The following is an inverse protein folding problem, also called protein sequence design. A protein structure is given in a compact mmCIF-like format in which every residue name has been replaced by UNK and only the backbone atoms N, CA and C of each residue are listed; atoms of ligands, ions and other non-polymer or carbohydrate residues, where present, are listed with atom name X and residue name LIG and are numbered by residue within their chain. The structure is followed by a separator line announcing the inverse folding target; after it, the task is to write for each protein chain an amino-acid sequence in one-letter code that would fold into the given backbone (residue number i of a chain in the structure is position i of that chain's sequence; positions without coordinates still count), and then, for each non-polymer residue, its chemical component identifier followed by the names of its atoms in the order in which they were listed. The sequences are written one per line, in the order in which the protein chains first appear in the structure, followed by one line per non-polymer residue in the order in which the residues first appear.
data_IF_304781350916
#
_entry.id   IF_304781350916
#
_cell.length_a   1.000
_cell.length_b   1.000
_cell.length_c   1.000
_cell.angle_alpha   90.00
_cell.angle_beta   90.00
_cell.angle_gamma   90.00
#
_symmetry.space_group_name_H-M   'P 1'
#
loop_
_entity.id
_entity.type
_entity.pdbx_description
1 polymer ?
#
# COMPACT_ATOMS: atom_id res chain seq x y z
N UNK A 1 -18.29 -1.48 -1.30
CA UNK A 1 -17.48 -2.60 -1.35
C UNK A 1 -16.53 -3.00 -0.16
N UNK A 2 -16.63 -4.23 -0.11
CA UNK A 2 -15.84 -5.28 1.01
C UNK A 2 -14.87 -5.73 0.37
N UNK A 3 -13.25 -5.60 1.28
CA UNK A 3 -11.46 -5.66 0.64
C UNK A 3 -11.49 -6.70 1.87
N UNK A 4 -11.19 -7.59 1.52
CA UNK A 4 -10.49 -8.99 2.38
C UNK A 4 -8.69 -8.53 2.27
N UNK A 5 -9.03 -7.31 3.21
CA UNK A 5 -7.23 -7.45 3.24
C UNK A 5 -6.43 -8.20 4.00
N UNK A 6 -4.61 -8.50 4.02
CA UNK A 6 -4.17 -9.16 4.91
C UNK A 6 -4.38 -8.57 6.44
N UNK A 7 -3.53 -9.54 7.14
CA UNK A 7 -3.02 -8.58 8.41
C UNK A 7 -2.35 -7.86 7.85
N UNK A 8 -2.04 -6.71 8.81
CA UNK A 8 -1.08 -5.59 8.88
C UNK A 8 0.60 -6.71 9.05
N UNK A 9 1.46 -6.45 7.75
CA UNK A 9 3.03 -7.12 8.02
C UNK A 9 3.83 -6.04 8.36
N UNK A 10 5.42 -5.88 8.78
CA UNK A 10 6.41 -5.59 8.61
C UNK A 10 7.80 -6.94 9.49
N UNK A 11 8.52 -5.84 8.89
CA UNK A 11 8.87 -4.97 8.52
C UNK A 11 9.03 -5.17 6.53
N UNK A 12 9.08 -3.94 6.24
CA UNK A 12 8.77 -4.20 4.42
C UNK A 12 10.30 -4.06 4.36
N UNK A 13 10.34 -5.43 4.35
CA UNK A 13 11.94 -6.90 3.90
C UNK A 13 11.53 -7.27 2.78
N UNK A 14 12.37 -7.50 1.55
CA UNK A 14 12.57 -8.50 0.62
C UNK A 14 12.26 -9.72 1.21
N UNK A 15 12.87 -10.49 2.35
CA UNK A 15 12.43 -11.64 2.69
C UNK A 15 10.79 -11.84 3.55
N UNK A 16 10.12 -10.54 3.68
CA UNK A 16 8.87 -10.89 3.81
C UNK A 16 7.95 -10.51 2.35
N UNK A 17 8.37 -10.23 1.87
CA UNK A 17 7.46 -10.27 0.59
C UNK A 17 7.55 -11.33 -0.04
N UNK A 18 8.90 -11.99 -0.47
CA UNK A 18 9.10 -13.35 -1.10
C UNK A 18 8.37 -14.25 -0.94
N UNK A 19 8.11 -14.23 0.85
CA UNK A 19 7.73 -15.59 1.24
C UNK A 19 6.07 -14.88 1.58
N UNK A 20 5.71 -13.98 1.64
CA UNK A 20 4.11 -14.09 2.02
C UNK A 20 3.23 -13.33 0.55
N UNK A 21 3.90 -12.76 -0.03
CA UNK A 21 3.12 -11.89 -1.25
C UNK A 21 2.56 -12.76 -2.59
N UNK A 22 1.40 -12.99 -2.49
CA UNK A 22 1.15 -13.62 -3.37
C UNK A 22 1.53 -13.11 -4.97
N UNK A 23 1.98 -13.51 -5.90
CA UNK A 23 2.18 -13.41 -7.49
C UNK A 23 0.63 -13.20 -8.41
N UNK A 24 -0.36 -12.42 -7.75
CA UNK A 24 -1.24 -12.08 -8.47
C UNK A 24 -1.82 -10.32 -7.84
N UNK A 25 -3.01 -9.95 -9.09
CA UNK A 25 -3.57 -8.50 -9.10
C UNK A 25 -3.83 -8.14 -7.96
N UNK A 26 -4.19 -7.10 -7.21
CA UNK A 26 -4.18 -6.38 -6.20
C UNK A 26 -3.93 -4.93 -5.86
N UNK A 27 -4.54 -4.71 -4.61
CA UNK A 27 -4.09 -3.54 -3.73
C UNK A 27 -3.26 -3.54 -2.47
N UNK A 28 -2.02 -2.56 -2.32
CA UNK A 28 -1.35 -2.77 -1.22
C UNK A 28 -1.54 -0.74 -0.54
N UNK A 29 -1.14 -0.57 0.38
CA UNK A 29 -1.36 0.48 0.91
C UNK A 29 0.11 0.03 1.93
N UNK A 30 1.34 0.90 1.74
CA UNK A 30 2.38 1.22 2.65
C UNK A 30 2.58 1.95 3.40
N UNK A 31 2.58 2.17 5.26
CA UNK A 31 3.10 2.96 6.01
C UNK A 31 3.98 3.01 6.58
N UNK A 32 4.44 4.22 7.21
CA UNK A 32 5.54 4.36 7.99
C UNK A 32 5.39 4.37 9.19
N UNK A 33 6.22 4.33 10.08
CA UNK A 33 6.17 4.64 11.81
C UNK A 33 6.45 5.84 11.93
N UNK A 34 5.80 6.46 12.59
CA UNK A 34 6.02 8.13 13.58
C UNK A 34 6.35 7.89 14.78
N UNK A 35 7.09 8.72 15.21
CA UNK A 35 8.02 8.86 16.76
C UNK A 35 6.75 8.61 17.58
N UNK A 36 5.63 9.04 17.63
CA UNK A 36 4.25 8.68 18.71
C UNK A 36 3.73 7.35 18.42
N UNK A 37 4.52 6.84 17.59
CA UNK A 37 4.32 4.47 17.56
C UNK A 37 2.96 4.83 16.32
N UNK A 38 2.59 5.80 15.69
CA UNK A 38 1.34 5.53 14.76
C UNK A 38 2.15 5.38 13.95
N UNK A 39 1.49 4.84 13.07
CA UNK A 39 1.25 4.29 11.44
C UNK A 39 0.48 5.42 10.76
N UNK A 40 1.76 6.11 9.51
CA UNK A 40 0.64 6.86 8.41
C UNK A 40 1.30 6.32 7.33
N UNK A 41 -0.02 6.74 6.25
CA UNK A 41 0.03 6.16 4.78
C UNK A 41 0.50 6.65 3.96
N UNK A 42 1.86 6.43 3.59
CA UNK A 42 2.68 7.33 2.77
C UNK A 42 2.05 6.78 1.24
N UNK A 43 1.58 5.62 1.03
CA UNK A 43 1.47 5.07 -0.48
C UNK A 43 0.57 4.34 -0.66
N UNK A 44 -0.24 4.37 -1.65
CA UNK A 44 -1.08 3.28 -2.44
C UNK A 44 -0.48 3.06 -3.32
N UNK A 45 -0.66 1.24 -3.79
CA UNK A 45 -0.57 0.86 -5.33
C UNK A 45 -1.47 0.18 -5.76
N UNK A 46 -1.94 -0.14 -6.63
CA UNK A 46 -2.49 -1.07 -7.66
C UNK A 46 -1.65 -1.53 -8.87
N UNK A 47 -2.03 -3.03 -9.10
CA UNK A 47 -1.34 -3.17 -9.75
C UNK A 47 -1.61 -5.35 -10.42
N UNK A 48 -0.97 -5.35 -11.77
CA UNK A 48 -1.05 -6.78 -11.95
C UNK A 48 -0.90 -7.74 -11.25
N UNK A 49 0.27 -7.46 -10.58
CA UNK A 49 1.31 -8.32 -9.34
C UNK A 49 1.75 -7.83 -8.45
N UNK A 50 1.28 -8.12 -7.48
CA UNK A 50 1.62 -7.43 -5.90
C UNK A 50 3.16 -7.99 -5.64
N UNK A 51 3.19 -8.88 -5.61
CA UNK A 51 4.94 -9.81 -5.42
C UNK A 51 5.34 -8.63 -6.18
N UNK A 52 5.38 -8.74 -7.54
CA UNK A 52 6.71 -7.57 -8.21
C UNK A 52 6.31 -5.97 -7.84
N UNK A 53 5.06 -5.62 -7.46
CA UNK A 53 5.48 -3.81 -7.19
C UNK A 53 6.19 -3.89 -6.03
N UNK A 54 5.71 -4.47 -5.28
CA UNK A 54 6.03 -4.58 -3.72
C UNK A 54 7.75 -4.80 -3.77
N UNK A 55 8.57 -5.77 -4.84
CA UNK A 55 9.90 -5.91 -4.67
C UNK A 55 10.01 -4.75 -5.08
N UNK A 56 9.46 -4.17 -6.23
CA UNK A 56 10.37 -3.12 -7.02
C UNK A 56 10.68 -2.03 -6.08
N UNK A 57 9.78 -1.14 -5.08
CA UNK A 57 9.96 -0.51 -4.31
C UNK A 57 11.46 -0.43 -3.11
N UNK A 58 11.82 -1.80 -3.19
CA UNK A 58 13.24 -1.83 -2.21
C UNK A 58 14.17 -1.54 -3.26
N UNK A 59 13.83 -1.22 -4.57
CA UNK A 59 15.03 -0.96 -5.52
C UNK A 59 14.69 0.73 -6.32
N UNK A 60 13.54 1.36 -5.33
CA UNK A 60 12.78 2.51 -6.18
C UNK A 60 14.21 3.60 -6.43
N UNK A 61 13.70 4.01 -7.71
CA UNK A 61 14.48 5.13 -8.43
C UNK A 61 13.32 6.03 -8.46
N UNK A 62 12.43 6.03 -9.40
CA UNK A 62 11.38 6.74 -9.83
C UNK A 62 10.60 7.57 -8.58
N UNK A 63 10.39 6.88 -7.18
CA UNK A 63 9.98 7.78 -6.43
C UNK A 63 11.16 7.98 -5.32
N UNK A 64 12.08 9.05 -4.95
CA UNK A 64 13.16 9.29 -3.97
C UNK A 64 11.82 9.22 -2.63
N UNK A 65 11.02 9.39 -2.15
CA UNK A 65 10.38 9.42 -1.33
C UNK A 65 9.81 8.48 -0.20
N UNK A 66 9.54 7.40 -1.17
CA UNK A 66 9.51 6.21 -0.94
C UNK A 66 10.35 5.44 -0.79
N UNK A 67 11.58 5.60 -1.52
CA UNK A 67 12.92 4.97 -1.07
C UNK A 67 13.44 5.26 0.21
N UNK A 68 13.09 6.96 0.33
CA UNK A 68 13.45 7.60 1.93
C UNK A 68 12.89 7.03 3.03
N UNK A 69 11.59 6.61 2.77
CA UNK A 69 10.80 5.70 3.37
C UNK A 69 11.14 4.65 4.22
N UNK A 70 11.42 3.62 3.43
CA UNK A 70 11.49 2.14 3.11
C UNK A 70 13.14 2.20 3.65
N UNK A 71 13.86 2.94 3.30
CA UNK A 71 15.56 2.91 3.95
C UNK A 71 15.80 3.26 5.08
N UNK A 72 15.05 4.88 5.45
CA UNK A 72 15.45 5.20 6.82
C UNK A 72 14.61 5.17 8.50
N UNK A 73 13.13 4.76 7.75
CA UNK A 73 12.06 4.30 8.88
C UNK A 73 11.71 3.08 8.98
N UNK A 74 11.31 2.71 9.88
CA UNK A 74 10.43 1.57 10.09
C UNK A 74 9.27 1.39 9.40
N UNK A 75 8.89 0.75 8.35
CA UNK A 75 7.43 0.85 7.39
C UNK A 75 7.18 -0.80 7.38
N UNK A 76 5.53 -0.83 7.35
CA UNK A 76 4.72 -1.38 7.54
C UNK A 76 3.73 -1.74 6.54
N UNK A 77 2.99 -2.91 5.54
CA UNK A 77 1.95 -3.01 4.80
C UNK A 77 1.05 -4.14 4.94
N UNK A 78 -0.20 -3.17 4.54
CA UNK A 78 -1.38 -4.72 4.25
C UNK A 78 -1.98 -4.46 2.79
N UNK A 79 -2.21 -5.31 2.20
CA UNK A 79 -2.74 -5.93 0.88
C UNK A 79 -3.79 -6.38 0.41
N UNK A 80 -4.38 -6.46 -0.83
CA UNK A 80 -5.70 -7.53 -0.42
C UNK A 80 -5.29 -8.02 -2.60
N UNK A 81 -6.09 -9.11 -2.37
CA UNK A 81 -5.68 -9.95 -3.78
C UNK A 81 -7.07 -9.18 -4.63
N UNK A 82 -7.00 -8.46 -5.87
CA UNK A 82 -8.52 -7.79 -6.21
C UNK A 82 -8.19 -7.97 -8.11
N UNK A 83 -9.06 -9.02 -8.46
CA UNK A 83 -8.39 -8.92 -10.09
C UNK A 83 -9.24 -7.86 -10.99
N UNK A 84 -10.21 -7.64 -10.80
CA UNK A 84 -10.33 -6.22 -11.68
C UNK A 84 -10.00 -5.18 -11.52
N UNK A 85 -9.24 -4.57 -12.44
CA UNK A 85 -9.32 -3.60 -12.75
C UNK A 85 -9.69 -2.55 -12.26
N UNK A 86 -10.58 -2.01 -12.85
CA UNK A 86 -11.99 -1.00 -13.03
C UNK A 86 -11.89 -1.09 -11.03
N UNK A 87 -11.99 -2.26 -10.60
CA UNK A 87 -12.20 -2.39 -8.95
C UNK A 87 -10.64 -1.79 -8.14
N UNK A 88 -9.61 -2.12 -8.58
CA UNK A 88 -8.46 -1.70 -8.13
C UNK A 88 -8.46 -0.23 -8.46
N UNK A 89 -8.44 0.16 -9.31
CA UNK A 89 -8.76 2.01 -9.54
C UNK A 89 -9.93 2.83 -8.75
N UNK A 90 -10.75 2.27 -8.35
CA UNK A 90 -11.96 3.16 -7.69
C UNK A 90 -11.71 2.78 -6.16
N UNK A 91 -10.91 2.02 -5.97
CA UNK A 91 -10.72 1.93 -4.36
C UNK A 91 -9.28 2.27 -4.27
N UNK A 92 -8.50 2.37 -5.34
CA UNK A 92 -6.95 3.37 -5.07
C UNK A 92 -7.51 4.72 -5.05
N UNK A 93 -8.38 5.45 -5.92
CA UNK A 93 -8.98 6.83 -5.81
C UNK A 93 -9.34 6.49 -3.94
N UNK A 94 -10.42 6.22 -3.57
CA UNK A 94 -11.01 6.00 -2.29
C UNK A 94 -9.96 5.71 -1.20
N UNK A 95 -9.29 5.02 -1.43
CA UNK A 95 -8.02 5.22 -0.38
C UNK A 95 -7.26 6.55 -0.36
N UNK A 96 -7.08 7.22 -1.48
CA UNK A 96 -6.43 8.20 -1.80
C UNK A 96 -6.95 9.36 -1.17
N UNK A 97 -8.30 9.64 -1.42
CA UNK A 97 -9.11 10.55 -0.74
C UNK A 97 -9.31 10.90 0.78
N UNK A 98 -9.04 9.46 1.26
CA UNK A 98 -9.22 9.40 2.79
C UNK A 98 -8.21 9.21 3.68
N UNK A 99 -6.99 8.56 2.91
CA UNK A 99 -5.93 8.67 3.40
C UNK A 99 -4.78 9.75 3.40
N UNK A 100 -4.81 10.42 2.24
CA UNK A 100 -4.01 11.25 1.64
C UNK A 100 -2.06 11.09 1.74
N UNK A 101 -1.89 10.00 1.22
CA UNK A 101 -0.24 9.94 1.34
C UNK A 101 0.14 10.54 0.28
N UNK A 102 1.44 11.17 1.06
CA UNK A 102 2.38 11.96 0.71
C UNK A 102 3.43 11.78 -0.48
N UNK A 103 3.51 10.65 -0.61
CA UNK A 103 4.67 9.69 -1.81
C UNK A 103 3.61 9.11 -3.15
N UNK A 104 2.48 10.05 -3.46
CA UNK A 104 1.88 9.71 -4.42
C UNK A 104 1.09 10.85 -5.08
N UNK A 105 0.67 10.98 -6.04
CA UNK A 105 -0.31 11.66 -6.81
C UNK A 105 -1.85 11.47 -6.88
N UNK A 106 -2.85 12.49 -6.89
CA UNK A 106 -4.34 11.73 -6.92
C UNK A 106 -4.20 11.14 -8.17
N UNK A 107 -4.58 9.38 -8.30
CA UNK A 107 -4.64 8.83 -9.06
C UNK A 107 -6.10 9.04 -10.15
N UNK A 108 -6.99 9.77 -9.88
CA UNK A 108 -8.05 10.43 -10.68
C UNK A 108 -8.93 9.15 -10.38
N UNK A 109 -10.09 9.34 -11.19
CA UNK A 109 -11.10 8.62 -11.79
C UNK A 109 -12.51 8.76 -10.30
N UNK A 110 -13.01 8.11 -10.14
CA UNK A 110 -14.51 8.03 -9.16
C UNK A 110 -13.67 6.71 -7.82
N UNK A 111 -13.86 7.13 -6.59
CA UNK A 111 -13.63 5.69 -5.22
C UNK A 111 -14.81 5.67 -4.88
N UNK A 112 -15.03 4.33 -4.95
CA UNK A 112 -15.75 3.07 -4.28
C UNK A 112 -15.58 3.08 -2.63
N UNK A 113 -16.39 3.91 -1.87
CA UNK A 113 -16.24 3.34 -0.42
C UNK A 113 -15.81 2.00 -0.03
N UNK A 114 -14.78 1.64 0.68
CA UNK A 114 -14.25 0.42 1.24
C UNK A 114 -14.10 0.06 3.01
N UNK A 115 -14.02 -0.61 3.31
CA UNK A 115 -13.68 -1.07 4.45
C UNK A 115 -11.95 -0.90 4.18
N UNK A 116 -11.61 0.44 5.31
CA UNK A 116 -9.98 1.14 4.94
C UNK A 116 -8.94 -0.58 6.13
N UNK A 117 -7.94 -0.59 5.40
CA UNK A 117 -7.09 -1.67 6.16
C UNK A 117 -6.77 -1.27 7.40
N UNK A 118 -6.28 -2.00 8.14
CA UNK A 118 -6.85 -1.57 10.19
C UNK A 118 -5.77 -0.86 10.79
N UNK A 119 -4.61 -0.51 10.53
CA UNK A 119 -3.69 0.42 11.10
C UNK A 119 -4.29 2.08 11.26
N UNK A 120 -5.61 2.45 10.53
CA UNK A 120 -6.22 3.67 10.92
C UNK A 120 -6.89 3.80 11.78
N UNK A 121 -6.95 3.46 13.24
CA UNK A 121 -7.36 3.37 14.17
C UNK A 121 -6.62 4.40 15.43
N UNK A 122 -6.79 5.64 14.71
CA UNK A 122 -6.23 7.14 15.61
C UNK A 122 -6.21 7.09 16.59
#
# INVERSE_FOLDING_TARGET
MFINWSRFNMPYKERYIKNKIPAVAGIYVLYVQLENEKWDCFYIGNTENLHNAMMQHLDEKENPKIKENIQDYVCGFEYAPLEEAEARASVSKYLFDKLKPDCMEDPGGNGIRVNIARVGKF
#
